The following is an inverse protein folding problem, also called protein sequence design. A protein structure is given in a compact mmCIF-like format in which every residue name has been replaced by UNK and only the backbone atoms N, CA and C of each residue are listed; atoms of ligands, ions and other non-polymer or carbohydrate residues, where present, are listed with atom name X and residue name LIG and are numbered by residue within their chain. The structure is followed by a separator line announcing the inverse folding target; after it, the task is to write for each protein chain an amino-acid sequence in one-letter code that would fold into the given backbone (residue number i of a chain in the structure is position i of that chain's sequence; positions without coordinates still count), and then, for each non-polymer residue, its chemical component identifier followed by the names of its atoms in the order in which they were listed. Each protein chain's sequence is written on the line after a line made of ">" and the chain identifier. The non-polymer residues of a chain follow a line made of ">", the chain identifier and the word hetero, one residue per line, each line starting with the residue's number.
data_IF_175565357814
#
_entry.id   IF_175565357814
#
_cell.length_a   1.000
_cell.length_b   1.000
_cell.length_c   1.000
_cell.angle_alpha   90.00
_cell.angle_beta   90.00
_cell.angle_gamma   90.00
#
_symmetry.space_group_name_H-M   'P 1'
#
loop_
_entity.id
_entity.type
_entity.pdbx_description
1 polymer ?
#
# COMPACT_ATOMS: atom_id res chain seq x y z
N UNK A 1 -7.54 -16.82 -14.87
CA UNK A 1 -8.42 -15.11 -14.76
C UNK A 1 -7.24 -14.09 -15.17
N UNK A 2 -7.64 -12.81 -16.46
CA UNK A 2 -6.93 -12.05 -16.55
C UNK A 2 -7.01 -10.84 -15.65
N UNK A 3 -6.30 -10.13 -15.93
CA UNK A 3 -6.26 -8.66 -14.86
C UNK A 3 -7.37 -7.63 -15.19
N UNK A 4 -7.40 -7.65 -16.64
CA UNK A 4 -8.51 -7.25 -17.29
C UNK A 4 -10.70 -7.72 -16.67
N UNK A 5 -10.15 -9.01 -16.91
CA UNK A 5 -11.25 -9.78 -16.16
C UNK A 5 -11.47 -9.61 -14.58
N UNK A 6 -10.48 -9.77 -13.85
CA UNK A 6 -10.83 -9.62 -12.42
C UNK A 6 -11.02 -8.20 -12.08
N UNK A 7 -10.73 -7.04 -13.24
CA UNK A 7 -11.06 -5.43 -12.80
C UNK A 7 -12.46 -5.59 -12.97
N UNK A 8 -12.97 -5.85 -14.20
CA UNK A 8 -14.26 -5.71 -14.22
C UNK A 8 -14.99 -6.54 -13.19
N UNK A 9 -15.47 -7.42 -12.63
CA UNK A 9 -15.41 -8.50 -11.61
C UNK A 9 -15.24 -7.58 -10.15
N UNK A 10 -14.71 -6.86 -10.18
CA UNK A 10 -13.80 -5.49 -8.94
C UNK A 10 -14.73 -4.20 -9.03
N UNK A 11 -15.24 -4.26 -10.33
CA UNK A 11 -15.75 -3.03 -10.58
C UNK A 11 -17.26 -3.00 -10.52
N UNK A 12 -17.64 -4.86 -10.93
CA UNK A 12 -19.05 -4.60 -10.32
C UNK A 12 -19.57 -5.43 -9.14
N UNK A 13 -18.47 -5.35 -8.44
CA UNK A 13 -18.61 -4.88 -6.81
C UNK A 13 -18.47 -3.74 -5.98
N UNK A 14 -18.46 -3.05 -6.94
CA UNK A 14 -18.10 -1.75 -6.50
C UNK A 14 -17.29 -0.76 -6.28
N UNK A 15 -15.66 -1.60 -6.58
CA UNK A 15 -14.64 -1.13 -6.14
C UNK A 15 -14.48 -0.47 -7.29
N UNK A 16 -13.71 1.03 -6.71
CA UNK A 16 -12.62 2.09 -8.14
C UNK A 16 -11.30 1.04 -7.77
N UNK A 17 -11.10 0.89 -9.42
CA UNK A 17 -9.96 0.08 -9.34
C UNK A 17 -9.06 0.65 -10.78
N UNK A 18 -7.77 1.19 -10.63
CA UNK A 18 -6.52 1.43 -11.22
C UNK A 18 -6.03 0.24 -11.72
N UNK A 19 -5.36 0.41 -12.81
CA UNK A 19 -4.58 -0.35 -13.41
C UNK A 19 -3.09 0.21 -13.43
N UNK A 20 -1.84 -0.47 -12.46
CA UNK A 20 -0.50 0.24 -12.45
C UNK A 20 0.26 -0.75 -13.30
N UNK A 21 0.96 -0.56 -13.99
CA UNK A 21 2.49 -1.38 -14.34
C UNK A 21 1.90 -1.53 -15.89
N UNK A 22 3.10 -2.44 -16.53
CA UNK A 22 2.52 -2.72 -17.68
C UNK A 22 3.57 -4.36 -17.73
N UNK A 23 3.08 -4.87 -19.24
CA UNK A 23 3.16 -5.95 -19.55
C UNK A 23 2.74 -7.66 -18.21
N UNK A 24 4.01 -8.43 -17.49
CA UNK A 24 3.87 -9.04 -16.01
C UNK A 24 3.66 -8.16 -14.84
N UNK A 25 4.32 -7.48 -14.84
CA UNK A 25 4.75 -6.75 -13.64
C UNK A 25 2.95 -5.53 -13.72
N UNK A 26 1.41 -5.89 -13.94
CA UNK A 26 0.73 -5.58 -14.37
C UNK A 26 0.43 -5.99 -12.91
N UNK A 27 -0.46 -4.56 -11.99
CA UNK A 27 -1.22 -5.06 -11.24
C UNK A 27 -2.50 -4.08 -10.92
N UNK A 28 -4.16 -4.35 -9.91
CA UNK A 28 -4.71 -3.70 -10.05
C UNK A 28 -4.05 -3.09 -8.97
N UNK A 29 -4.96 -1.68 -8.17
CA UNK A 29 -4.57 -1.04 -7.53
C UNK A 29 -6.02 -0.57 -6.95
N UNK A 30 -6.40 -0.83 -5.70
CA UNK A 30 -7.68 -0.09 -5.00
C UNK A 30 -7.83 1.03 -3.70
N UNK A 31 -9.00 1.52 -3.18
CA UNK A 31 -9.13 1.64 -1.58
C UNK A 31 -9.96 1.59 -1.02
N UNK A 32 -10.50 0.91 0.05
CA UNK A 32 -11.38 0.79 0.37
C UNK A 32 -10.94 1.50 2.35
N UNK A 33 -12.11 2.09 2.92
CA UNK A 33 -12.05 2.72 3.92
C UNK A 33 -10.46 3.29 4.09
N UNK A 34 -10.37 4.36 3.07
CA UNK A 34 -9.44 5.06 3.77
C UNK A 34 -7.81 4.01 3.47
N UNK A 35 -7.88 2.55 2.73
CA UNK A 35 -6.65 2.52 2.80
C UNK A 35 -6.47 1.64 1.75
N UNK A 36 -5.32 2.48 0.87
CA UNK A 36 -4.97 1.76 -0.36
C UNK A 36 -4.55 0.04 -0.08
N UNK A 37 -4.47 -0.32 -1.34
CA UNK A 37 -3.97 -2.43 -1.52
C UNK A 37 -4.53 -2.33 -2.98
N UNK A 38 -3.15 -2.99 -3.28
CA UNK A 38 -2.74 -3.55 -4.11
C UNK A 38 -3.45 -5.19 -4.47
N UNK A 39 -3.73 -5.32 -5.96
CA UNK A 39 -4.19 -7.14 -6.00
C UNK A 39 -3.39 -7.67 -7.63
N UNK A 40 -2.56 -8.42 -6.79
CA UNK A 40 -1.43 -8.63 -7.32
C UNK A 40 -1.62 -10.17 -8.27
N UNK A 41 -1.49 -10.11 -9.44
CA UNK A 41 -1.14 -11.44 -10.38
C UNK A 41 -0.32 -11.96 -9.29
N UNK A 42 -0.57 -13.19 -9.00
CA UNK A 42 0.23 -14.45 -8.45
C UNK A 42 0.57 -15.40 -9.48
N UNK A 43 0.82 -16.60 -9.21
CA UNK A 43 1.15 -18.19 -10.32
C UNK A 43 0.35 -17.66 -11.56
N UNK A 44 1.27 -17.37 -12.87
CA UNK A 44 0.96 -18.22 -14.02
C UNK A 44 0.46 -19.23 -14.57
N UNK A 45 -0.49 -19.10 -15.32
CA UNK A 45 -0.97 -20.67 -15.97
C UNK A 45 -0.22 -21.37 -17.12
N UNK A 46 0.21 -22.22 -17.26
CA UNK A 46 0.92 -22.65 -18.42
C UNK A 46 0.54 -22.67 -19.73
N UNK A 47 1.10 -22.51 -20.35
CA UNK A 47 0.57 -22.14 -22.16
C UNK A 47 -0.21 -20.88 -22.01
N UNK A 48 -0.52 -19.97 -21.21
CA UNK A 48 -0.75 -19.04 -21.58
C UNK A 48 -0.53 -17.52 -21.40
N UNK A 49 -0.41 -16.51 -22.16
CA UNK A 49 0.24 -15.24 -22.19
C UNK A 49 -0.06 -14.10 -20.45
N UNK A 50 -0.97 -14.32 -20.27
CA UNK A 50 -1.98 -13.32 -19.19
C UNK A 50 -2.67 -13.73 -18.19
N UNK A 51 -2.54 -15.50 -18.01
CA UNK A 51 -3.71 -15.90 -16.94
C UNK A 51 -2.64 -16.33 -15.98
N UNK A 52 -3.51 -15.82 -14.46
CA UNK A 52 -3.36 -16.53 -13.46
C UNK A 52 -4.39 -17.15 -13.04
N UNK A 53 -3.78 -18.41 -11.84
CA UNK A 53 -4.80 -19.11 -11.10
C UNK A 53 -4.84 -18.33 -9.75
N UNK A 54 -4.23 -17.46 -9.19
CA UNK A 54 -4.29 -16.56 -7.89
C UNK A 54 -3.73 -15.53 -8.00
N UNK A 55 -4.32 -14.61 -6.90
CA UNK A 55 -3.78 -13.37 -6.50
C UNK A 55 -3.59 -13.01 -5.48
N UNK A 56 -2.85 -12.07 -4.81
CA UNK A 56 -2.60 -11.49 -3.28
C UNK A 56 -3.18 -9.83 -3.35
N UNK A 57 -4.14 -9.90 -2.25
CA UNK A 57 -3.97 -8.71 -1.95
C UNK A 57 -3.31 -7.88 -0.80
N UNK A 58 -2.80 -6.60 -1.34
CA UNK A 58 -1.66 -6.68 -0.09
C UNK A 58 -1.75 -4.98 -0.16
N UNK A 59 -1.81 -4.89 1.25
CA UNK A 59 -1.66 -3.37 1.78
C UNK A 59 -0.27 -3.39 2.17
N UNK A 60 0.36 -1.72 1.97
CA UNK A 60 1.41 -1.61 1.99
C UNK A 60 2.15 -0.36 3.18
N UNK A 61 2.09 -0.65 4.48
CA UNK A 61 2.15 0.93 5.07
C UNK A 61 3.86 0.78 5.37
N UNK A 62 4.62 2.33 4.89
CA UNK A 62 5.48 2.69 5.23
C UNK A 62 6.02 2.35 6.92
N UNK A 63 7.17 1.83 7.46
CA UNK A 63 7.78 1.36 8.97
C UNK A 63 8.66 2.86 8.93
N UNK A 64 8.17 3.65 10.18
CA UNK A 64 8.92 4.80 10.69
C UNK A 64 9.81 4.14 11.94
N UNK A 65 11.46 3.99 11.61
CA UNK A 65 12.04 3.39 13.10
C UNK A 65 12.04 1.66 12.66
N UNK A 66 12.01 0.92 13.96
CA UNK A 66 11.93 -0.20 14.15
C UNK A 66 10.61 -1.06 14.86
N UNK A 67 9.92 -2.14 14.10
CA UNK A 67 9.00 -2.39 14.21
C UNK A 67 9.57 -3.94 14.90
N UNK A 68 9.05 -4.20 16.21
CA UNK A 68 8.96 -5.12 16.69
C UNK A 68 8.64 -6.53 16.22
N UNK A 69 9.54 -7.90 15.71
CA UNK A 69 8.98 -8.93 14.85
C UNK A 69 7.98 -9.66 16.01
N UNK A 70 8.09 -9.47 17.19
CA UNK A 70 7.16 -10.02 17.92
C UNK A 70 5.53 -9.43 17.62
N UNK A 71 5.36 -8.32 17.50
CA UNK A 71 4.39 -7.34 16.93
C UNK A 71 3.90 -8.29 16.10
N UNK A 72 4.63 -8.54 14.85
CA UNK A 72 4.10 -9.32 13.37
C UNK A 72 3.60 -10.72 14.00
N UNK A 73 4.45 -11.67 15.18
CA UNK A 73 3.79 -13.04 14.99
C UNK A 73 2.64 -13.17 15.81
N UNK A 74 2.50 -11.90 16.93
CA UNK A 74 1.21 -11.68 17.59
C UNK A 74 -0.24 -12.05 16.32
N UNK A 75 0.02 -11.13 15.09
CA UNK A 75 -0.69 -10.87 14.44
C UNK A 75 -1.28 -12.98 13.64
N UNK A 76 -0.30 -13.18 13.24
CA UNK A 76 -0.18 -14.22 12.49
C UNK A 76 -0.63 -15.35 13.40
N UNK A 77 -0.26 -15.48 14.68
CA UNK A 77 -0.93 -15.98 15.63
C UNK A 77 -2.53 -16.35 15.48
N UNK A 78 -2.93 -15.28 15.27
CA UNK A 78 -4.49 -14.98 15.90
C UNK A 78 -5.38 -15.09 14.20
N UNK A 79 -4.48 -14.82 13.28
CA UNK A 79 -5.59 -14.62 12.30
C UNK A 79 -5.23 -15.90 11.20
N UNK A 80 -6.32 -16.08 10.30
CA UNK A 80 -5.73 -17.01 9.54
C UNK A 80 -5.83 -17.04 8.14
N UNK A 81 -6.56 -16.13 7.90
CA UNK A 81 -6.47 -15.54 6.43
C UNK A 81 -5.44 -14.43 5.84
N UNK A 82 -4.76 -13.31 6.76
CA UNK A 82 -3.83 -12.41 6.86
C UNK A 82 -2.88 -12.89 6.90
N UNK A 83 -1.74 -12.88 6.14
CA UNK A 83 -0.37 -12.96 6.47
C UNK A 83 0.52 -11.13 6.97
N UNK A 84 1.21 -11.07 7.93
CA UNK A 84 1.60 -10.09 7.87
C UNK A 84 3.07 -10.20 7.80
N UNK A 85 4.10 -9.64 7.26
CA UNK A 85 5.18 -9.48 7.01
C UNK A 85 6.09 -7.79 7.43
N UNK A 86 7.37 -8.21 7.07
CA UNK A 86 8.10 -7.03 6.66
C UNK A 86 8.80 -7.22 5.68
N UNK A 87 8.59 -6.39 4.95
CA UNK A 87 9.66 -5.99 3.36
C UNK A 87 10.23 -5.07 3.16
N UNK A 88 11.74 -5.76 3.03
CA UNK A 88 13.06 -4.53 3.33
C UNK A 88 13.62 -4.85 1.36
N UNK A 89 13.03 -4.98 0.81
CA UNK A 89 13.26 -4.77 -0.41
C UNK A 89 13.78 -3.78 -1.13
N UNK A 90 13.47 -2.32 -0.93
CA UNK A 90 13.69 -0.99 -0.75
C UNK A 90 15.03 -0.84 0.31
N UNK A 91 16.67 -0.38 -0.16
CA UNK A 91 17.28 0.03 0.90
C UNK A 91 16.92 1.01 1.89
N UNK A 92 17.10 0.76 3.34
CA UNK A 92 17.30 2.17 4.04
C UNK A 92 15.21 1.93 4.21
N UNK A 93 14.37 1.21 3.77
CA UNK A 93 13.14 1.36 3.72
C UNK A 93 12.45 0.16 4.12
N UNK A 94 11.90 -0.06 5.35
CA UNK A 94 10.94 -1.25 5.28
C UNK A 94 9.74 -0.96 5.48
N UNK A 95 8.75 -1.90 4.57
CA UNK A 95 7.31 -1.99 4.65
C UNK A 95 7.17 -3.20 5.34
N UNK A 96 5.81 -2.45 6.46
CA UNK A 96 4.69 -3.51 6.86
C UNK A 96 3.96 -3.98 5.93
N UNK A 97 4.09 -5.02 5.68
CA UNK A 97 3.36 -5.65 4.61
C UNK A 97 1.81 -6.75 5.11
N UNK A 98 0.66 -6.15 5.20
CA UNK A 98 -0.69 -7.08 5.20
C UNK A 98 -0.72 -7.88 4.18
N UNK A 99 -0.63 -9.42 4.03
CA UNK A 99 -1.24 -10.24 2.75
C UNK A 99 -2.30 -11.01 3.09
N UNK A 100 -3.19 -11.32 1.44
CA UNK A 100 -4.51 -12.49 1.76
C UNK A 100 -3.86 -12.77 0.47
N UNK A 101 -3.86 -14.36 0.43
CA UNK A 101 -3.99 -15.35 -1.10
C UNK A 101 -5.11 -15.43 -1.21
N UNK A 102 -6.02 -15.06 -2.79
CA UNK A 102 -6.89 -15.98 -2.96
C UNK A 102 -6.62 -17.25 -4.24
N UNK A 103 -6.90 -17.66 -4.45
CA UNK A 103 -7.10 -18.94 -5.81
C UNK A 103 -8.62 -18.95 -6.13
N UNK A 104 -8.18 -19.30 -7.42
CA UNK A 104 -9.07 -18.95 -8.61
C UNK A 104 -9.43 -20.18 -9.28
N UNK A 105 -8.56 -21.42 -8.76
CA UNK A 105 -8.47 -22.98 -9.18
C UNK A 105 -9.98 -23.51 -9.50
N UNK A 106 -10.56 -23.90 -10.09
CA UNK A 106 -11.64 -24.73 -10.60
C UNK A 106 -12.74 -23.83 -11.28
N UNK A 107 -12.77 -22.10 -11.59
CA UNK A 107 -13.67 -21.45 -12.15
C UNK A 107 -13.96 -20.77 -10.86
N UNK A 108 -14.33 -19.35 -10.98
CA UNK A 108 -14.66 -17.85 -10.35
C UNK A 108 -15.42 -17.80 -10.75
N UNK A 109 -16.92 -17.84 -9.68
CA UNK A 109 -18.03 -16.90 -10.21
C UNK A 109 -17.65 -15.26 -9.63
N UNK A 110 -18.96 -14.66 -9.89
CA UNK A 110 -18.57 -13.00 -9.46
C UNK A 110 -19.06 -13.18 -8.21
N UNK A 111 -19.55 -14.16 -7.34
CA UNK A 111 -20.01 -14.36 -6.19
C UNK A 111 -19.02 -14.42 -5.21
N UNK A 112 -17.93 -15.11 -5.59
CA UNK A 112 -16.90 -16.14 -5.46
C UNK A 112 -16.04 -15.03 -4.89
N UNK A 113 -15.57 -13.98 -6.28
CA UNK A 113 -15.07 -12.71 -5.76
C UNK A 113 -15.28 -11.49 -4.75
N UNK A 114 -16.71 -11.71 -4.66
CA UNK A 114 -17.31 -10.51 -3.75
C UNK A 114 -16.92 -11.27 -2.36
N UNK A 115 -17.10 -12.59 -2.03
CA UNK A 115 -16.68 -13.33 -0.59
C UNK A 115 -15.27 -12.46 -0.49
N UNK A 116 -14.18 -12.83 -1.47
CA UNK A 116 -12.65 -12.98 -1.01
C UNK A 116 -12.91 -11.25 -0.48
N UNK A 117 -13.35 -10.39 -1.42
CA UNK A 117 -13.18 -8.93 -1.27
C UNK A 117 -13.70 -8.42 0.13
N UNK A 118 -15.12 -8.84 0.37
CA UNK A 118 -15.68 -8.76 2.07
C UNK A 118 -14.78 -9.66 3.09
N UNK A 119 -14.19 -10.58 2.81
CA UNK A 119 -13.28 -10.95 3.33
C UNK A 119 -11.91 -10.09 4.09
N UNK A 120 -11.46 -9.98 2.95
CA UNK A 120 -10.22 -9.03 2.92
C UNK A 120 -10.61 -7.21 3.64
N UNK A 121 -11.84 -6.90 3.57
CA UNK A 121 -11.73 -5.55 4.23
C UNK A 121 -12.37 -5.88 5.43
N UNK A 122 -13.00 -6.85 5.80
CA UNK A 122 -12.88 -7.14 7.02
C UNK A 122 -11.69 -7.76 8.41
N UNK A 123 -10.83 -8.06 7.43
CA UNK A 123 -9.73 -8.19 7.44
C UNK A 123 -9.28 -6.78 7.76
N UNK A 124 -8.79 -5.78 6.97
CA UNK A 124 -8.20 -4.03 6.68
C UNK A 124 -9.29 -3.67 8.54
N UNK A 125 -10.53 -3.85 8.25
CA UNK A 125 -10.90 -3.63 9.26
C UNK A 125 -10.75 -3.65 10.89
N UNK A 126 -10.03 -4.69 11.04
CA UNK A 126 -9.96 -5.63 12.00
C UNK A 126 -8.56 -5.31 12.67
N UNK A 127 -7.64 -4.95 11.13
CA UNK A 127 -6.20 -4.73 11.38
C UNK A 127 -5.61 -3.49 11.89
N UNK A 128 -6.37 -2.28 11.21
CA UNK A 128 -6.13 -0.75 11.56
C UNK A 128 -6.35 -1.04 13.14
N UNK A 129 -7.51 -1.07 13.70
CA UNK A 129 -7.85 -0.85 15.09
C UNK A 129 -6.69 -1.72 16.03
N UNK A 130 -6.57 -2.81 15.62
CA UNK A 130 -5.29 -3.74 16.02
C UNK A 130 -3.90 -3.31 16.34
N UNK A 131 -3.57 -2.68 15.37
CA UNK A 131 -2.36 -2.40 15.31
C UNK A 131 -1.98 -0.90 15.85
N UNK A 132 -2.96 0.00 15.78
CA UNK A 132 -2.56 1.02 17.13
C UNK A 132 -2.65 0.93 18.26
N UNK A 133 -3.57 -0.36 18.34
CA UNK A 133 -3.30 -0.57 19.87
C UNK A 133 -2.63 -1.61 20.57
N UNK A 134 -1.47 -2.25 19.29
CA UNK A 134 -0.43 -2.62 20.03
C UNK A 134 0.65 -2.28 19.70
N UNK A 135 1.05 -0.91 18.63
CA UNK A 135 1.95 0.15 19.02
C UNK A 135 1.76 1.21 20.37
N UNK A 136 0.54 1.24 20.22
CA UNK A 136 0.18 2.00 21.75
C UNK A 136 1.30 1.72 22.57
N UNK A 137 1.57 0.46 23.19
CA UNK A 137 1.59 -0.49 24.26
C UNK A 137 3.70 -0.76 23.52
N UNK A 138 3.61 -0.33 22.93
CA UNK A 138 5.43 -0.54 22.14
C UNK A 138 5.76 0.91 22.44
N UNK A 139 6.17 1.39 23.31
CA UNK A 139 6.89 2.67 23.72
C UNK A 139 7.64 3.50 22.53
N UNK A 140 7.46 4.32 22.36
CA UNK A 140 8.15 5.15 20.79
C UNK A 140 9.44 5.02 21.06
N UNK A 141 10.64 3.72 20.23
CA UNK A 141 11.83 4.28 20.22
C UNK A 141 11.52 5.14 18.35
N UNK A 142 10.94 6.26 18.26
CA UNK A 142 10.91 7.15 17.18
C UNK A 142 12.21 7.56 17.12
N UNK A 143 13.38 7.04 16.92
CA UNK A 143 13.97 8.24 16.92
C UNK A 143 13.99 8.90 15.74
N UNK A 144 14.38 10.38 16.76
CA UNK A 144 14.07 11.50 16.24
C UNK A 144 14.51 11.48 14.60
N UNK A 145 13.74 11.50 13.55
CA UNK A 145 14.35 12.37 12.45
C UNK A 145 14.67 13.19 12.37
N UNK A 146 15.77 13.72 11.85
CA UNK A 146 16.64 15.15 11.61
C UNK A 146 15.24 16.07 10.79
N UNK A 147 14.77 16.96 11.13
CA UNK A 147 14.50 17.60 9.77
C UNK A 147 14.67 17.70 8.69
N UNK A 148 14.30 18.29 7.63
CA UNK A 148 15.50 18.66 6.44
C UNK A 148 15.86 19.93 6.76
N UNK A 149 16.73 20.22 6.90
CA UNK A 149 17.42 21.90 7.28
C UNK A 149 16.58 22.68 5.63
N UNK A 150 15.85 23.31 6.77
CA UNK A 150 14.91 24.29 5.90
C UNK A 150 16.02 25.48 4.93
N UNK A 151 16.07 25.33 3.67
CA UNK A 151 16.91 26.38 2.65
C UNK A 151 16.49 27.60 3.23
N UNK A 152 17.07 28.43 4.07
CA UNK A 152 17.15 29.65 3.93
C UNK A 152 17.56 30.29 3.07
N UNK A 153 16.11 30.55 2.25
CA UNK A 153 17.01 31.46 1.08
C UNK A 153 16.71 33.11 1.58
N UNK A 154 17.49 33.73 1.86
CA UNK A 154 17.97 35.07 2.07
C UNK A 154 17.84 35.86 0.61
N UNK A 155 16.76 36.78 0.94
CA UNK A 155 16.10 37.71 -0.05
C UNK A 155 16.91 38.63 0.55
N UNK A 156 17.63 39.57 0.17
CA UNK A 156 17.53 41.27 0.99
C UNK A 156 16.97 41.82 -0.42
N UNK A 157 15.79 42.95 0.09
CA UNK A 157 15.21 43.60 -0.18
C UNK A 157 15.64 45.30 0.59
N UNK A 158 16.29 46.08 -0.18
CA UNK A 158 16.41 47.41 0.11
C UNK A 158 16.62 47.97 -1.14
N UNK A 159 15.51 48.73 -1.43
CA UNK A 159 14.82 49.81 -1.24
C UNK A 159 15.79 50.61 -2.11
N UNK A 160 14.60 51.55 -3.28
CA UNK A 160 15.39 52.47 -4.10
C UNK A 160 15.37 53.99 -3.22
N UNK A 161 16.08 54.96 -3.53
CA UNK A 161 14.92 55.69 -4.50
C UNK A 161 16.05 56.75 -5.63
N UNK A 162 15.53 57.04 -6.66
CA UNK A 162 15.52 58.02 -7.28
C UNK A 162 15.52 59.74 -6.45
N UNK A 163 16.15 60.65 -6.98
CA UNK A 163 15.96 62.06 -7.84
C UNK A 163 16.65 62.03 -8.94
N UNK A 164 16.18 62.88 -10.26
CA UNK A 164 16.66 63.76 -11.20
C UNK A 164 17.85 64.79 -11.09
N UNK A 165 18.37 64.97 -11.85
CA UNK A 165 18.91 66.44 -12.20
C UNK A 165 20.42 66.41 -13.44
N UNK A 166 20.03 66.97 -14.58
CA UNK A 166 20.82 67.73 -15.49
C UNK A 166 22.03 67.42 -15.69
N UNK A 167 22.13 67.00 -17.37
CA UNK A 167 23.10 68.34 -18.14
C UNK A 167 24.80 68.39 -18.05
N UNK A 168 25.62 67.96 -18.75
CA UNK A 168 26.33 68.58 -20.06
C UNK A 168 26.71 67.98 -21.07
#
# INVERSE_FOLDING_TARGET
>A
MTVESLRDLLQDAGYRVETVGEGRARFLRSASNRFAFDIRPGSAIPGTTDRFADVAFVALLAVQGTLPLDLINRWNCTRRFGRLFLDQTIPGQDFLVLSMDSSFAGGVSAQQMRVQVEIWDSLLQQFVPWLREELSKVAPKIDAVAAPASAENTTPSAEAPVPAGAAA
#
